data_IF_698625015530
#
_entry.id   IF_698625015530
#
_cell.length_a   1.000
_cell.length_b   1.000
_cell.length_c   1.000
_cell.angle_alpha   90.00
_cell.angle_beta   90.00
_cell.angle_gamma   90.00
#
_symmetry.space_group_name_H-M   'P 1'
#
loop_
_entity.id
_entity.type
_entity.pdbx_description
1 polymer ?
#
# COMPACT_ATOMS: atom_id res chain seq x y z
N UNK A 1 2.44 -25.78 3.71
CA UNK A 1 3.42 -26.04 3.11
C UNK A 1 3.92 -24.18 2.33
N UNK A 2 5.12 -23.76 2.81
CA UNK A 2 5.22 -21.90 2.10
C UNK A 2 5.32 -21.81 1.01
N UNK A 3 5.44 -20.79 0.16
CA UNK A 3 6.31 -20.46 -1.39
C UNK A 3 7.54 -20.48 -1.37
N UNK A 4 8.13 -21.36 -2.42
CA UNK A 4 9.63 -21.41 -2.45
C UNK A 4 10.18 -20.13 -2.07
N UNK A 5 11.35 -20.50 -0.90
CA UNK A 5 12.22 -19.26 -0.50
C UNK A 5 13.29 -18.79 -0.71
N UNK A 6 13.63 -19.08 -2.38
CA UNK A 6 14.65 -18.96 -3.00
C UNK A 6 15.10 -18.18 -3.57
N UNK A 7 14.36 -17.21 -3.20
CA UNK A 7 14.41 -15.47 -3.20
C UNK A 7 15.23 -14.57 -2.06
N UNK A 8 16.09 -13.95 -1.92
CA UNK A 8 16.18 -13.52 -0.79
C UNK A 8 15.87 -12.56 -0.09
N UNK A 9 15.23 -12.49 0.89
CA UNK A 9 14.48 -11.87 2.10
C UNK A 9 15.50 -11.00 3.48
N UNK A 10 15.78 -10.09 2.45
CA UNK A 10 17.00 -9.05 3.49
C UNK A 10 16.34 -9.01 5.53
N UNK A 11 14.96 -9.13 5.17
CA UNK A 11 14.83 -8.86 6.91
C UNK A 11 13.83 -10.32 7.30
N UNK A 12 14.01 -11.06 6.98
CA UNK A 12 13.26 -12.27 7.28
C UNK A 12 13.91 -13.78 7.25
N UNK A 13 14.98 -13.28 6.62
CA UNK A 13 16.57 -14.66 6.60
C UNK A 13 16.36 -15.31 7.77
N UNK A 14 16.55 -15.16 9.61
CA UNK A 14 16.41 -15.47 10.26
C UNK A 14 14.87 -16.42 10.86
N UNK A 15 13.59 -16.00 10.23
CA UNK A 15 12.33 -16.52 9.87
C UNK A 15 12.90 -18.06 9.53
N UNK A 16 13.55 -17.47 7.50
CA UNK A 16 13.54 -18.58 7.30
C UNK A 16 14.83 -19.81 7.85
N UNK A 17 15.66 -19.24 8.30
CA UNK A 17 16.41 -20.11 8.73
C UNK A 17 16.04 -21.14 10.21
N UNK A 18 15.32 -20.68 10.86
CA UNK A 18 14.75 -21.53 12.18
C UNK A 18 13.59 -22.80 11.51
N UNK A 19 12.91 -21.96 10.24
CA UNK A 19 12.12 -23.16 9.78
C UNK A 19 12.95 -24.36 8.93
N UNK A 20 13.79 -23.49 8.54
CA UNK A 20 14.76 -24.98 7.90
C UNK A 20 15.08 -25.51 9.40
N UNK A 21 16.06 -24.99 10.13
CA UNK A 21 16.35 -26.06 11.88
C UNK A 21 15.31 -26.83 11.88
N UNK A 22 14.14 -26.26 11.65
CA UNK A 22 12.91 -26.85 12.14
C UNK A 22 12.84 -28.04 11.61
N UNK A 23 12.24 -28.37 10.09
CA UNK A 23 12.80 -29.50 8.99
C UNK A 23 13.44 -30.02 9.46
N UNK A 24 14.59 -30.15 9.31
CA UNK A 24 16.04 -30.12 9.50
C UNK A 24 16.00 -31.53 10.78
N UNK A 25 15.45 -30.90 11.93
CA UNK A 25 15.44 -31.49 13.02
C UNK A 25 14.51 -32.26 13.77
N UNK A 26 13.08 -31.96 13.17
CA UNK A 26 11.52 -32.56 13.48
C UNK A 26 10.90 -32.82 11.94
N UNK A 27 10.99 -32.68 10.93
CA UNK A 27 10.79 -33.34 10.21
C UNK A 27 10.78 -34.71 9.77
N UNK A 28 9.46 -35.57 10.44
CA UNK A 28 9.09 -36.57 10.39
C UNK A 28 8.02 -36.54 9.73
N UNK A 29 7.49 -37.44 8.73
CA UNK A 29 6.53 -37.50 8.40
C UNK A 29 5.24 -37.64 8.75
N UNK A 30 5.26 -38.23 10.36
CA UNK A 30 4.59 -38.23 11.14
C UNK A 30 4.07 -36.37 12.01
N UNK A 31 5.03 -35.98 11.85
CA UNK A 31 4.84 -34.62 12.86
C UNK A 31 4.68 -33.31 11.97
N UNK A 32 3.95 -33.43 10.91
CA UNK A 32 3.66 -32.11 10.12
C UNK A 32 2.97 -31.00 11.26
N UNK A 33 2.66 -30.79 12.09
CA UNK A 33 2.33 -29.70 13.09
C UNK A 33 3.71 -29.42 13.81
N UNK A 34 4.46 -29.62 14.08
CA UNK A 34 5.65 -29.79 15.35
C UNK A 34 6.29 -28.36 14.54
N UNK A 35 6.17 -27.69 13.44
CA UNK A 35 7.30 -26.46 13.20
C UNK A 35 5.68 -25.55 12.86
N UNK A 36 4.48 -25.60 13.39
CA UNK A 36 3.36 -24.51 13.08
C UNK A 36 3.85 -23.68 13.74
N UNK A 37 4.56 -22.75 15.00
CA UNK A 37 4.79 -21.80 15.12
C UNK A 37 5.99 -21.14 14.46
N UNK A 38 7.42 -21.77 14.30
CA UNK A 38 8.13 -21.36 13.03
C UNK A 38 7.46 -20.55 11.86
N UNK A 39 6.55 -21.62 11.25
CA UNK A 39 5.97 -20.94 10.42
C UNK A 39 5.20 -19.58 10.57
N UNK A 40 4.08 -19.98 11.54
CA UNK A 40 3.67 -18.78 12.03
C UNK A 40 4.70 -17.57 12.01
N UNK A 41 5.62 -17.57 12.15
CA UNK A 41 6.92 -16.59 12.70
C UNK A 41 7.10 -16.39 11.43
N UNK A 42 7.07 -17.06 10.16
CA UNK A 42 7.70 -17.07 9.16
C UNK A 42 6.50 -16.12 8.45
N UNK A 43 5.66 -16.35 8.25
CA UNK A 43 4.55 -16.08 7.39
C UNK A 43 3.76 -14.34 8.17
N UNK A 44 4.46 -14.30 9.68
CA UNK A 44 4.05 -13.00 10.20
C UNK A 44 5.26 -11.69 9.41
N UNK A 45 6.62 -12.68 9.61
CA UNK A 45 7.53 -11.55 8.78
C UNK A 45 7.07 -11.20 7.68
N UNK A 46 7.08 -12.02 7.01
CA UNK A 46 6.68 -11.67 5.17
C UNK A 46 5.63 -11.02 5.13
N UNK A 47 4.19 -11.22 6.25
CA UNK A 47 3.62 -10.11 5.57
C UNK A 47 3.60 -8.18 5.80
N UNK A 48 4.99 -8.10 6.92
CA UNK A 48 5.42 -7.26 7.09
C UNK A 48 6.60 -6.51 6.26
N UNK A 49 7.43 -7.78 5.60
CA UNK A 49 8.43 -6.90 4.60
C UNK A 49 7.26 -6.82 3.09
N UNK A 50 6.20 -7.57 3.00
CA UNK A 50 5.41 -7.53 1.66
C UNK A 50 4.98 -5.96 1.97
N UNK A 51 4.29 -5.59 3.46
CA UNK A 51 3.51 -4.56 3.43
C UNK A 51 4.39 -3.36 3.41
N UNK A 52 5.73 -3.12 3.71
CA UNK A 52 6.91 -2.33 3.44
C UNK A 52 7.04 -2.27 1.93
N UNK A 53 7.39 -2.74 1.46
CA UNK A 53 7.64 -3.22 0.20
C UNK A 53 6.30 -2.54 -0.74
N UNK A 54 5.18 -3.05 -0.84
CA UNK A 54 3.81 -1.97 -1.23
C UNK A 54 4.09 -0.59 -0.90
N UNK A 55 4.29 0.07 0.31
CA UNK A 55 4.38 0.76 0.65
C UNK A 55 5.18 1.84 0.30
N UNK A 56 6.63 1.32 -0.53
CA UNK A 56 7.33 2.22 -0.94
C UNK A 56 7.37 2.08 -2.26
N UNK A 57 6.87 0.96 -3.21
CA UNK A 57 6.15 0.97 -4.71
C UNK A 57 4.64 1.85 -4.51
N UNK A 58 4.56 2.16 -3.60
CA UNK A 58 3.31 2.63 -3.97
C UNK A 58 2.97 4.31 -3.13
N UNK A 59 4.44 4.51 -2.85
CA UNK A 59 4.51 6.12 -2.56
C UNK A 59 3.93 6.88 -3.71
N UNK A 60 4.46 6.79 -4.58
CA UNK A 60 4.34 7.95 -5.99
C UNK A 60 3.00 7.30 -6.71
N UNK A 61 2.71 6.45 -6.52
CA UNK A 61 1.24 5.70 -7.11
C UNK A 61 0.23 6.97 -7.42
N UNK A 62 -0.41 7.74 -6.47
CA UNK A 62 -1.30 9.02 -6.51
C UNK A 62 -0.63 9.78 -7.64
N UNK A 63 0.20 9.87 -7.62
CA UNK A 63 1.20 11.10 -8.49
C UNK A 63 1.00 10.80 -10.16
N UNK A 64 1.45 9.18 -10.03
CA UNK A 64 1.77 8.77 -11.45
C UNK A 64 0.42 8.74 -12.12
N UNK A 65 -0.62 8.50 -11.41
CA UNK A 65 -1.91 8.02 -11.58
C UNK A 65 -2.43 9.46 -12.14
N UNK A 66 -2.33 10.52 -11.35
CA UNK A 66 -2.81 12.12 -11.66
C UNK A 66 -2.15 12.36 -13.02
N UNK A 67 -0.67 12.35 -13.21
CA UNK A 67 0.09 12.83 -14.75
C UNK A 67 -0.53 12.03 -15.73
N UNK A 68 -0.81 10.42 -15.58
CA UNK A 68 -1.53 9.40 -16.48
C UNK A 68 -3.21 10.18 -17.22
N UNK A 69 -3.09 10.10 -15.72
CA UNK A 69 -5.10 10.93 -16.71
C UNK A 69 -4.94 12.76 -16.73
N UNK A 70 -3.86 13.33 -16.66
CA UNK A 70 -3.76 14.59 -17.11
C UNK A 70 -3.50 14.51 -18.62
N UNK A 71 -2.20 13.45 -19.12
CA UNK A 71 -1.97 13.16 -20.39
C UNK A 71 -3.10 12.63 -20.73
N UNK A 72 -3.34 11.65 -20.68
CA UNK A 72 -5.03 11.29 -21.52
C UNK A 72 -6.14 12.56 -21.58
N UNK A 73 -6.03 13.04 -20.56
CA UNK A 73 -7.08 14.16 -20.67
C UNK A 73 -6.64 15.47 -21.72
N UNK A 74 -5.39 15.12 -22.09
CA UNK A 74 -4.92 16.35 -23.16
C UNK A 74 -4.83 15.26 -24.94
N UNK A 75 -5.00 14.19 -24.72
CA UNK A 75 -4.79 13.21 -26.01
C UNK A 75 -6.32 13.34 -26.00
N UNK A 76 -7.19 13.02 -25.32
CA UNK A 76 -8.57 13.32 -25.88
C UNK A 76 -9.23 14.75 -26.38
N UNK A 77 -8.31 15.57 -26.68
CA UNK A 77 -8.60 16.93 -26.86
C UNK A 77 -9.14 17.64 -26.30
N UNK A 78 -9.67 17.19 -24.64
CA UNK A 78 -9.88 17.92 -23.63
C UNK A 78 -8.46 19.02 -23.09
N UNK A 79 -8.70 20.45 -23.94
CA UNK A 79 -7.60 21.56 -23.69
C UNK A 79 -7.30 21.97 -22.22
N UNK A 80 -8.15 21.77 -21.18
CA UNK A 80 -8.18 21.96 -19.93
C UNK A 80 -7.93 20.47 -18.42
N UNK A 81 -7.22 20.70 -17.95
CA UNK A 81 -7.05 19.97 -16.77
C UNK A 81 -8.71 19.98 -16.28
N UNK A 82 -8.66 18.52 -15.01
CA UNK A 82 -9.73 18.94 -14.31
C UNK A 82 -9.93 19.77 -13.55
N UNK A 83 -8.90 20.21 -13.10
CA UNK A 83 -8.96 21.11 -11.64
C UNK A 83 -9.16 22.59 -12.47
N UNK A 84 -8.30 22.83 -13.56
CA UNK A 84 -8.51 24.25 -14.45
C UNK A 84 -10.34 24.03 -14.58
N UNK A 85 -10.79 22.96 -15.33
CA UNK A 85 -12.45 23.04 -15.38
C UNK A 85 -13.12 23.07 -14.26
N UNK A 86 -12.81 22.60 -13.07
CA UNK A 86 -13.45 22.94 -11.31
C UNK A 86 -13.43 24.44 -11.17
N UNK A 87 -12.02 25.09 -11.07
CA UNK A 87 -12.16 26.31 -11.17
C UNK A 87 -12.92 27.24 -11.73
N UNK A 88 -13.31 26.80 -13.07
CA UNK A 88 -14.21 27.79 -13.67
C UNK A 88 -16.10 27.08 -13.75
N UNK A 89 -15.97 26.45 -13.05
CA UNK A 89 -17.31 26.16 -12.58
C UNK A 89 -17.81 26.67 -11.31
N UNK A 90 -18.56 28.03 -11.96
CA UNK A 90 -19.26 28.74 -10.60
C UNK A 90 -19.90 28.07 -9.60
N UNK A 91 -20.39 26.97 -9.69
CA UNK A 91 -21.14 26.53 -8.86
C UNK A 91 -20.25 25.65 -7.90
N UNK A 92 -19.10 25.25 -8.21
CA UNK A 92 -17.64 24.31 -7.72
C UNK A 92 -17.39 25.55 -6.74
N UNK A 93 -16.86 26.38 -7.09
CA UNK A 93 -16.57 27.94 -6.47
C UNK A 93 -17.04 27.83 -5.40
N UNK A 94 -18.96 28.06 -5.86
CA UNK A 94 -19.84 28.32 -4.10
C UNK A 94 -19.92 27.70 -3.21
N UNK A 95 -19.63 26.47 -3.82
CA UNK A 95 -19.63 25.52 -2.92
C UNK A 95 -18.65 25.30 -1.85
N UNK A 96 -17.44 25.25 -2.31
CA UNK A 96 -15.74 25.58 -2.29
C UNK A 96 -16.29 26.75 -0.74
N UNK A 97 -16.41 27.93 -1.45
CA UNK A 97 -16.76 29.07 -0.50
C UNK A 97 -17.64 28.70 0.54
N UNK A 98 -18.26 28.15 0.51
CA UNK A 98 -19.46 27.68 1.59
C UNK A 98 -18.82 26.63 2.51
N UNK A 99 -17.81 25.60 1.95
CA UNK A 99 -17.56 24.87 2.96
C UNK A 99 -15.92 25.87 3.92
N UNK A 100 -15.28 26.34 3.36
CA UNK A 100 -14.19 28.08 3.88
C UNK A 100 -14.79 28.56 5.21
N UNK A 101 -16.26 28.74 4.88
CA UNK A 101 -17.04 29.44 5.73
C UNK A 101 -17.59 28.68 6.90
N UNK A 102 -18.03 27.20 6.78
CA UNK A 102 -17.98 26.43 7.36
C UNK A 102 -16.93 25.99 8.67
N UNK A 103 -15.89 25.80 7.73
CA UNK A 103 -14.87 25.64 8.43
C UNK A 103 -14.50 27.04 9.72
N UNK A 104 -14.40 27.88 8.62
CA UNK A 104 -13.97 29.24 9.63
C UNK A 104 -15.20 29.33 11.02
N UNK A 105 -16.46 28.92 10.63
CA UNK A 105 -17.22 29.09 11.45
C UNK A 105 -17.07 28.03 12.92
N UNK A 106 -16.47 26.93 12.53
CA UNK A 106 -16.29 25.95 13.25
C UNK A 106 -15.06 26.06 14.09
N UNK A 107 -14.06 26.79 13.87
CA UNK A 107 -12.60 27.11 14.10
C UNK A 107 -13.34 28.58 14.95
N UNK A 108 -14.11 29.42 14.75
CA UNK A 108 -14.25 30.53 15.51
C UNK A 108 -15.07 30.28 16.81
N UNK A 109 -15.93 28.83 16.96
CA UNK A 109 -16.13 28.46 18.22
C UNK A 109 -16.18 28.13 19.52
N UNK A 110 -14.65 27.33 19.06
CA UNK A 110 -13.69 26.70 19.49
C UNK A 110 -12.63 27.94 20.23
#
# INVERSE_FOLDING_TARGET
MHPPLDRPHPRCQLEINGLRECHETKASKLRFWACNDAKASLDKCFREEKEEMLRKMNADLDEKKREEQEQAALAFGRKETFREFLAKDPTYEREVERERQRQKSWFSMF
#
